data_IF_373113963223
#
_entry.id   IF_373113963223
#
_cell.length_a   1.000
_cell.length_b   1.000
_cell.length_c   1.000
_cell.angle_alpha   90.00
_cell.angle_beta   90.00
_cell.angle_gamma   90.00
#
_symmetry.space_group_name_H-M   'P 1'
#
loop_
_entity.id
_entity.type
_entity.pdbx_description
1 polymer ?
#
# COMPACT_ATOMS: atom_id res chain seq x y z
N UNK A 1 -12.25 -17.36 -11.46
CA UNK A 1 -10.88 -16.51 -11.98
C UNK A 1 -10.90 -15.96 -12.58
N UNK A 2 -11.83 -15.70 -13.67
CA UNK A 2 -11.75 -15.35 -15.11
C UNK A 2 -12.79 -13.69 -15.15
N UNK A 3 -13.14 -13.19 -14.48
CA UNK A 3 -14.25 -12.15 -14.22
C UNK A 3 -12.74 -11.24 -13.79
N UNK A 4 -12.44 -10.10 -14.22
CA UNK A 4 -11.65 -9.17 -14.28
C UNK A 4 -10.00 -8.89 -14.64
N UNK A 5 -9.15 -10.17 -14.61
CA UNK A 5 -8.21 -10.22 -15.07
C UNK A 5 -7.91 -10.67 -16.80
N UNK A 6 -9.01 -10.92 -17.22
CA UNK A 6 -9.09 -11.15 -18.57
C UNK A 6 -8.26 -10.19 -19.77
N UNK A 7 -8.09 -8.89 -19.55
CA UNK A 7 -7.26 -8.48 -20.04
C UNK A 7 -5.97 -8.36 -20.11
N UNK A 8 -4.94 -8.33 -20.88
CA UNK A 8 -3.60 -8.83 -20.42
C UNK A 8 -2.97 -7.53 -20.68
N UNK A 9 -3.25 -6.52 -21.03
CA UNK A 9 -2.95 -4.94 -21.84
C UNK A 9 -3.61 -4.02 -20.39
N UNK A 10 -4.59 -4.47 -19.78
CA UNK A 10 -5.06 -3.02 -19.25
C UNK A 10 -4.20 -2.63 -17.74
N UNK A 11 -3.74 -1.15 -18.18
CA UNK A 11 -3.03 -0.72 -16.85
C UNK A 11 -4.09 -0.52 -15.57
N UNK A 12 -3.59 -0.49 -14.91
CA UNK A 12 -4.23 -1.06 -13.28
C UNK A 12 -4.11 0.75 -12.53
N UNK A 13 -5.18 1.36 -12.03
CA UNK A 13 -5.14 2.45 -11.01
C UNK A 13 -5.22 1.89 -9.77
N UNK A 14 -4.35 1.90 -9.18
CA UNK A 14 -4.68 1.65 -7.52
C UNK A 14 -5.77 3.01 -6.97
N UNK A 15 -5.84 2.91 -5.75
CA UNK A 15 -6.27 4.39 -5.37
C UNK A 15 -5.32 5.51 -4.27
N UNK A 16 -5.81 6.24 -3.48
CA UNK A 16 -5.08 7.36 -3.16
C UNK A 16 -4.51 7.40 -0.94
N UNK A 17 -4.42 7.61 -0.81
CA UNK A 17 -3.80 8.30 0.66
C UNK A 17 -5.43 7.55 1.55
N UNK A 18 -5.73 6.67 2.19
CA UNK A 18 -6.98 6.85 3.39
C UNK A 18 -6.70 7.67 4.34
N UNK A 19 -5.86 7.83 4.81
CA UNK A 19 -5.44 8.59 6.02
C UNK A 19 -5.39 9.60 6.11
N UNK A 20 -4.99 10.02 5.04
CA UNK A 20 -4.69 11.84 4.72
C UNK A 20 -6.42 12.20 4.15
N UNK A 21 -7.15 11.65 3.65
CA UNK A 21 -8.38 12.00 3.27
C UNK A 21 -9.45 11.85 4.80
N UNK A 22 -9.19 10.96 5.49
CA UNK A 22 -10.36 11.05 6.76
C UNK A 22 -9.72 12.34 7.62
N UNK A 23 -8.80 12.49 7.51
CA UNK A 23 -8.01 13.66 8.63
C UNK A 23 -8.81 14.92 8.23
N UNK A 24 -8.54 15.05 6.48
CA UNK A 24 -9.26 16.09 5.65
C UNK A 24 -10.63 15.99 6.04
N UNK A 25 -11.63 15.16 6.41
CA UNK A 25 -12.62 14.82 6.63
C UNK A 25 -13.23 15.30 7.65
N UNK A 26 -12.29 15.69 9.02
CA UNK A 26 -12.06 16.11 10.32
C UNK A 26 -12.51 14.58 11.34
N UNK A 27 -11.69 13.69 10.30
CA UNK A 27 -11.54 12.17 11.36
C UNK A 27 -10.79 12.57 12.45
N UNK A 28 -10.11 12.21 13.49
CA UNK A 28 -9.08 12.16 14.33
C UNK A 28 -8.43 10.61 14.02
N UNK A 29 -7.10 10.94 13.72
CA UNK A 29 -6.05 10.03 13.53
C UNK A 29 -4.70 10.30 14.14
N UNK A 30 -4.95 9.32 15.44
CA UNK A 30 -4.18 8.93 16.00
C UNK A 30 -2.36 8.42 15.60
N UNK A 31 -1.29 9.04 16.65
CA UNK A 31 -0.29 8.30 16.07
C UNK A 31 -0.17 6.66 15.94
N UNK A 32 -0.99 5.89 16.85
CA UNK A 32 -0.70 4.83 17.65
C UNK A 32 -0.88 3.88 16.40
N UNK A 33 -2.43 4.36 16.16
CA UNK A 33 -3.73 3.26 15.09
C UNK A 33 -3.60 3.53 13.99
N UNK A 34 -2.94 4.51 13.66
CA UNK A 34 -3.13 5.95 12.03
C UNK A 34 -4.52 5.37 12.07
N UNK A 35 -4.74 5.08 10.72
CA UNK A 35 -5.87 5.35 9.53
C UNK A 35 -6.63 4.54 10.41
N UNK A 36 -6.78 3.21 11.25
CA UNK A 36 -7.40 2.22 11.64
C UNK A 36 -8.18 2.66 12.99
N UNK A 37 -8.30 3.83 13.38
CA UNK A 37 -9.10 4.65 14.48
C UNK A 37 -10.44 4.97 13.81
N UNK A 38 -10.27 4.92 12.46
CA UNK A 38 -11.87 5.33 11.15
C UNK A 38 -12.66 4.30 11.50
N UNK A 39 -12.24 3.28 12.04
CA UNK A 39 -12.95 1.83 11.79
C UNK A 39 -13.57 1.51 12.78
N UNK A 40 -13.16 2.78 14.20
CA UNK A 40 -14.17 2.23 15.47
C UNK A 40 -15.04 3.52 15.74
N UNK A 41 -14.17 5.12 15.14
CA UNK A 41 -15.17 6.17 15.33
C UNK A 41 -15.47 6.92 14.00
N UNK A 42 -15.63 6.41 13.01
CA UNK A 42 -15.98 7.39 11.38
C UNK A 42 -16.03 6.17 10.20
N UNK A 43 -16.84 4.39 10.77
CA UNK A 43 -16.66 3.42 9.32
C UNK A 43 -17.24 4.54 8.21
N UNK A 44 -18.32 4.99 8.53
CA UNK A 44 -19.03 5.61 6.71
C UNK A 44 -18.24 6.69 6.52
N UNK A 45 -17.35 7.37 6.72
CA UNK A 45 -16.28 8.08 6.19
C UNK A 45 -15.25 7.37 5.75
N UNK A 46 -14.47 6.20 5.99
CA UNK A 46 -14.15 5.06 5.30
C UNK A 46 -14.77 4.92 4.05
N UNK A 47 -16.06 4.11 4.26
CA UNK A 47 -16.84 4.41 2.61
C UNK A 47 -16.34 5.35 1.81
N UNK A 48 -16.99 6.35 2.14
CA UNK A 48 -16.87 8.11 1.27
C UNK A 48 -15.69 7.72 0.68
N UNK A 49 -14.74 7.82 1.44
CA UNK A 49 -12.96 7.92 0.96
C UNK A 49 -12.71 6.74 -0.22
N UNK A 50 -13.06 5.58 0.14
CA UNK A 50 -13.42 4.61 -0.88
C UNK A 50 -14.08 4.61 -2.24
N UNK A 51 -15.80 5.21 -2.06
CA UNK A 51 -16.10 6.21 -2.75
C UNK A 51 -15.71 6.94 -4.13
N UNK A 52 -15.26 7.64 -3.24
CA UNK A 52 -14.52 9.28 -4.35
C UNK A 52 -13.39 8.46 -4.61
N UNK A 53 -12.02 7.86 -4.46
CA UNK A 53 -10.93 6.87 -5.13
C UNK A 53 -12.17 6.30 -6.11
N UNK A 54 -13.08 5.40 -5.99
CA UNK A 54 -13.61 4.80 -7.13
C UNK A 54 -14.43 5.58 -8.47
N UNK A 55 -15.20 6.78 -7.85
CA UNK A 55 -15.20 7.57 -8.57
C UNK A 55 -14.12 8.33 -9.22
N UNK A 56 -13.38 9.15 -8.85
CA UNK A 56 -11.97 9.03 -10.04
C UNK A 56 -11.62 8.51 -10.62
N UNK A 57 -11.87 6.77 -10.61
CA UNK A 57 -11.64 5.94 -11.54
C UNK A 57 -10.49 5.22 -11.42
N UNK A 58 -10.65 4.73 -10.02
CA UNK A 58 -9.56 3.70 -9.42
C UNK A 58 -9.97 2.58 -9.69
N UNK A 59 -8.89 1.43 -10.07
CA UNK A 59 -9.42 0.03 -11.00
C UNK A 59 -9.38 -0.72 -9.49
N UNK A 60 -8.29 -0.32 -8.68
CA UNK A 60 -8.28 -1.54 -7.39
C UNK A 60 -8.42 -0.28 -6.13
N UNK A 61 -9.04 -0.64 -5.27
CA UNK A 61 -9.22 -0.13 -3.89
C UNK A 61 -8.50 -0.98 -2.92
N UNK A 62 -7.56 -0.50 -1.78
CA UNK A 62 -6.98 -0.91 -0.71
C UNK A 62 -7.59 -0.82 0.61
N UNK A 63 -8.03 -2.26 1.06
CA UNK A 63 -8.70 -1.95 2.75
C UNK A 63 -7.85 -1.18 3.34
N UNK A 64 -8.70 -0.27 4.73
CA UNK A 64 -7.81 0.03 5.53
C UNK A 64 -7.75 -0.75 6.94
N UNK A 65 -7.06 -1.76 6.62
CA UNK A 65 -6.26 -3.16 7.49
C UNK A 65 -5.21 -2.35 7.71
N UNK A 66 -3.90 -1.13 6.71
CA UNK A 66 -2.63 -0.69 7.28
C UNK A 66 -2.29 -0.49 8.81
N UNK A 67 -3.13 -0.06 9.20
CA UNK A 67 -2.95 0.14 11.38
C UNK A 67 -3.70 -0.79 12.11
N UNK A 68 -4.11 -1.72 11.61
CA UNK A 68 -4.92 -2.67 11.62
C UNK A 68 -3.46 -3.90 12.37
N UNK A 69 -2.89 -3.35 13.09
CA UNK A 69 -1.65 -4.44 13.66
C UNK A 69 -1.82 -4.79 15.07
N UNK A 70 -1.49 -6.35 15.34
CA UNK A 70 -1.69 -6.27 16.40
C UNK A 70 -0.74 -5.62 17.56
N UNK A 71 0.47 -4.97 17.56
CA UNK A 71 1.27 -4.46 18.17
C UNK A 71 0.58 -2.95 18.27
N UNK A 72 0.35 -2.63 17.67
CA UNK A 72 -0.26 -1.27 17.55
C UNK A 72 -2.12 -1.03 18.30
N UNK A 73 -2.90 -2.00 18.03
CA UNK A 73 -3.76 -2.51 18.76
C UNK A 73 -3.45 -2.50 20.49
N UNK A 74 -2.44 -3.13 20.47
CA UNK A 74 -2.21 -3.63 21.99
C UNK A 74 -2.02 -2.23 22.72
N UNK A 75 -1.27 -1.24 21.80
CA UNK A 75 -0.67 0.41 22.59
C UNK A 75 -2.44 0.83 23.08
N UNK A 76 -3.14 0.08 22.46
CA UNK A 76 -4.36 1.27 22.69
C UNK A 76 -5.63 0.42 23.40
N UNK A 77 -4.88 -0.89 23.70
CA UNK A 77 -5.28 -2.23 24.76
C UNK A 77 -6.65 -2.29 23.99
N UNK A 78 -7.03 -3.03 22.78
CA UNK A 78 -7.57 -3.30 21.55
C UNK A 78 -7.36 -4.45 21.10
N UNK A 79 -6.44 -4.94 21.52
CA UNK A 79 -5.65 -5.83 20.19
C UNK A 79 -6.53 -7.42 20.31
N UNK A 80 -7.67 -7.22 21.31
CA UNK A 80 -8.39 -8.33 20.99
C UNK A 80 -9.14 -8.17 19.82
N UNK A 81 -9.36 -6.93 19.67
CA UNK A 81 -10.23 -6.53 18.30
C UNK A 81 -9.42 -7.01 16.79
N UNK A 82 -8.10 -7.70 16.67
CA UNK A 82 -7.57 -7.51 15.82
C UNK A 82 -8.51 -8.23 14.40
N UNK A 83 -8.88 -9.37 14.77
CA UNK A 83 -9.99 -10.45 13.76
C UNK A 83 -10.94 -9.11 13.20
N UNK A 84 -12.14 -8.65 14.20
CA UNK A 84 -12.83 -7.98 13.71
C UNK A 84 -12.81 -6.18 13.07
N UNK A 85 -11.87 -5.85 12.95
CA UNK A 85 -11.19 -4.55 12.80
C UNK A 85 -10.73 -5.31 11.28
N UNK A 86 -9.97 -6.07 10.85
CA UNK A 86 -9.42 -6.54 9.45
C UNK A 86 -10.33 -7.10 8.89
N UNK A 87 -11.54 -7.94 9.61
CA UNK A 87 -12.32 -8.33 8.64
C UNK A 87 -13.82 -6.83 8.48
N UNK A 88 -13.72 -5.87 9.17
CA UNK A 88 -14.72 -4.75 9.16
C UNK A 88 -13.77 -3.94 7.59
N UNK A 89 -12.72 -3.31 7.39
CA UNK A 89 -11.85 -3.20 6.77
C UNK A 89 -12.13 -3.53 5.24
N UNK A 90 -12.25 -5.38 5.52
CA UNK A 90 -12.86 -5.49 4.29
C UNK A 90 -14.38 -5.39 3.52
N UNK A 91 -14.97 -5.31 4.52
CA UNK A 91 -16.50 -5.02 4.64
C UNK A 91 -16.76 -3.89 4.09
N UNK A 92 -15.99 -2.60 4.61
CA UNK A 92 -16.22 -1.27 4.03
C UNK A 92 -15.82 -1.26 3.15
N UNK A 93 -14.89 -1.74 2.02
CA UNK A 93 -14.42 -1.35 1.03
C UNK A 93 -15.07 -2.26 0.00
N UNK A 94 -16.00 -3.33 0.55
CA UNK A 94 -16.89 -4.10 -0.42
C UNK A 94 -18.02 -3.51 -0.48
N UNK A 95 -18.30 -3.24 0.42
CA UNK A 95 -19.74 -2.10 0.73
C UNK A 95 -19.51 -0.99 -0.03
N UNK A 96 -18.35 -0.13 -0.47
CA UNK A 96 -18.10 1.22 -1.07
C UNK A 96 -17.90 0.64 -2.48
N UNK A 97 -17.51 -0.70 -3.27
CA UNK A 97 -17.74 -1.34 -4.33
C UNK A 97 -19.30 -1.45 -4.66
N UNK A 98 -20.17 -1.75 -4.00
CA UNK A 98 -21.56 -2.51 -3.90
C UNK A 98 -21.85 -0.69 -4.41
N UNK A 99 -21.99 0.27 -3.76
CA UNK A 99 -22.67 1.91 -3.19
C UNK A 99 -22.73 2.71 -4.35
N UNK A 100 -20.99 1.83 -5.46
CA UNK A 100 -20.74 2.27 -6.56
C UNK A 100 -21.38 1.63 -7.90
N UNK A 101 -21.76 0.71 -7.56
CA UNK A 101 -22.18 -0.42 -8.63
C UNK A 101 -21.11 -0.72 -9.95
N UNK A 102 -19.91 -0.66 -9.00
CA UNK A 102 -18.27 -0.93 -10.05
C UNK A 102 -18.33 -2.52 -9.43
N UNK A 103 -18.83 -3.51 -9.75
CA UNK A 103 -18.36 -4.77 -9.44
C UNK A 103 -16.94 -5.04 -10.00
N UNK A 104 -16.66 -4.50 -11.24
CA UNK A 104 -15.29 -4.54 -11.88
C UNK A 104 -14.62 -3.64 -11.05
N UNK A 105 -14.09 -3.09 -10.04
CA UNK A 105 -13.27 -2.49 -9.20
C UNK A 105 -12.67 -3.82 -8.37
N UNK A 106 -11.51 -3.92 -8.27
CA UNK A 106 -11.13 -4.62 -7.65
C UNK A 106 -10.93 -4.45 -5.78
N UNK A 107 -10.71 -5.35 -4.72
CA UNK A 107 -10.58 -5.60 -3.38
C UNK A 107 -9.16 -5.68 -3.11
N UNK A 108 -7.54 -4.96 -2.60
CA UNK A 108 -6.49 -5.70 -2.18
C UNK A 108 -6.62 -5.59 -0.63
N UNK A 109 -6.34 -6.53 0.17
CA UNK A 109 -6.24 -6.70 1.30
C UNK A 109 -4.98 -5.45 1.67
N UNK A 110 -4.78 -5.03 2.33
CA UNK A 110 -3.50 -4.29 3.00
C UNK A 110 -2.94 -4.73 3.91
N UNK A 111 -1.68 -5.82 3.69
CA UNK A 111 -0.72 -6.23 4.45
C UNK A 111 0.19 -5.22 4.89
N UNK A 112 0.51 -4.37 6.05
CA UNK A 112 1.54 -3.28 6.43
C UNK A 112 2.82 -4.02 7.14
N UNK A 113 3.91 -3.20 7.08
CA UNK A 113 5.05 -3.22 8.10
C UNK A 113 4.27 -3.96 9.27
N UNK A 114 4.87 -4.67 10.37
CA UNK A 114 4.33 -5.02 11.58
C UNK A 114 4.94 -4.51 12.68
N UNK A 115 5.86 -3.66 12.66
CA UNK A 115 7.23 -2.83 13.60
C UNK A 115 7.22 -1.12 13.39
N UNK A 116 6.64 -1.18 12.05
CA UNK A 116 7.01 0.63 11.93
C UNK A 116 7.53 0.93 10.24
N UNK A 117 6.60 1.84 9.78
CA UNK A 117 6.74 1.95 8.72
C UNK A 117 7.63 2.70 8.30
N UNK A 118 9.07 2.51 7.06
CA UNK A 118 10.20 3.03 6.97
C UNK A 118 11.24 2.34 7.63
N UNK A 119 11.01 1.26 8.92
CA UNK A 119 11.64 1.03 9.82
C UNK A 119 11.88 -0.38 10.09
N UNK A 120 13.00 -0.47 8.36
CA UNK A 120 14.12 -1.79 8.43
C UNK A 120 14.46 -2.24 9.79
N UNK A 121 15.34 -1.27 10.42
CA UNK A 121 16.00 -2.04 11.90
C UNK A 121 14.82 -2.28 12.67
N UNK A 122 13.61 -1.96 12.61
CA UNK A 122 12.80 -2.99 13.67
C UNK A 122 11.63 -4.04 13.37
N UNK A 123 12.06 -4.52 12.24
CA UNK A 123 11.46 -5.73 11.16
C UNK A 123 11.98 -6.61 12.11
N UNK A 124 12.40 -7.43 12.91
CA UNK A 124 12.88 -8.75 13.65
C UNK A 124 13.22 -10.07 12.79
N UNK A 125 13.01 -11.17 13.30
CA UNK A 125 13.46 -12.33 12.50
C UNK A 125 12.31 -13.02 11.87
N UNK A 126 12.87 -13.37 10.90
CA UNK A 126 11.36 -14.50 9.94
C UNK A 126 10.38 -14.93 11.09
N UNK A 127 11.03 -15.53 11.71
CA UNK A 127 10.14 -17.19 12.60
C UNK A 127 9.53 -16.12 13.61
N UNK A 128 9.60 -14.96 13.83
CA UNK A 128 9.04 -14.03 15.07
C UNK A 128 7.71 -13.26 13.78
N UNK A 129 8.27 -12.80 12.92
CA UNK A 129 7.01 -11.92 11.93
C UNK A 129 5.92 -12.79 11.16
N UNK A 130 6.80 -14.14 10.82
CA UNK A 130 5.97 -14.85 10.05
C UNK A 130 4.62 -15.23 10.38
N UNK A 131 4.23 -15.95 11.58
CA UNK A 131 3.12 -16.36 11.98
C UNK A 131 2.00 -15.09 12.32
N UNK A 132 2.75 -13.89 12.65
CA UNK A 132 1.43 -12.54 12.36
C UNK A 132 1.20 -12.33 11.21
N UNK A 133 2.27 -12.17 10.48
CA UNK A 133 1.83 -11.98 8.71
C UNK A 133 0.69 -13.05 8.30
N UNK A 134 1.28 -14.37 8.70
CA UNK A 134 0.46 -15.32 8.75
C UNK A 134 -1.28 -15.29 9.25
N UNK A 135 -1.62 -15.08 10.07
CA UNK A 135 -2.95 -14.95 10.78
C UNK A 135 -3.71 -13.45 9.97
N UNK A 136 -2.91 -12.49 9.45
CA UNK A 136 -3.51 -11.30 8.74
C UNK A 136 -4.01 -11.57 7.75
N UNK A 137 -3.00 -12.44 6.46
CA UNK A 137 -3.11 -12.76 5.73
C UNK A 137 -4.73 -13.55 5.53
N UNK A 138 -5.03 -14.81 6.45
CA UNK A 138 -5.92 -15.86 6.75
C UNK A 138 -7.36 -14.85 6.99
N UNK A 139 -7.11 -13.80 7.77
CA UNK A 139 -8.56 -13.06 7.88
C UNK A 139 -8.54 -12.31 6.90
N UNK A 140 -7.81 -11.54 6.25
CA UNK A 140 -8.09 -10.72 4.60
C UNK A 140 -8.50 -11.83 3.55
N UNK A 141 -8.01 -13.09 3.15
CA UNK A 141 -8.42 -13.90 1.84
C UNK A 141 -9.78 -14.00 1.50
N UNK A 142 -10.24 -14.08 2.63
CA UNK A 142 -11.83 -14.65 2.49
C UNK A 142 -12.87 -13.51 1.57
N UNK A 143 -11.97 -12.06 2.12
CA UNK A 143 -13.19 -11.10 1.86
C UNK A 143 -12.35 -10.27 0.35
N UNK A 144 -11.27 -10.50 0.06
CA UNK A 144 -10.68 -9.57 -1.09
C UNK A 144 -10.15 -10.23 -2.81
N UNK A 145 -9.58 -9.46 -3.43
CA UNK A 145 -9.91 -10.17 -4.66
C UNK A 145 -7.92 -10.06 -4.79
N UNK A 146 -7.63 -9.38 -4.22
CA UNK A 146 -5.95 -10.00 -4.18
C UNK A 146 -5.47 -9.29 -2.72
N UNK A 147 -4.03 -9.94 -2.05
CA UNK A 147 -3.46 -9.63 -0.72
C UNK A 147 -2.19 -8.63 -2.02
N UNK A 148 -2.18 -7.48 -1.18
CA UNK A 148 -1.36 -6.52 -1.22
C UNK A 148 -0.03 -5.63 -0.24
N UNK A 149 0.74 -6.74 -0.39
CA UNK A 149 1.73 -6.82 0.73
C UNK A 149 2.79 -5.36 0.58
N UNK A 150 2.11 -4.24 1.25
CA UNK A 150 3.03 -2.71 0.48
C UNK A 150 4.05 -2.49 1.68
N UNK A 151 4.79 -1.27 1.63
CA UNK A 151 5.67 -0.84 1.97
C UNK A 151 6.60 -1.48 3.01
N UNK A 152 6.94 -2.99 2.39
CA UNK A 152 8.11 -3.52 2.80
C UNK A 152 8.99 -2.98 2.68
N UNK A 153 10.07 -3.20 4.04
CA UNK A 153 11.05 -2.18 4.08
C UNK A 153 12.58 -3.00 3.83
N UNK A 154 12.38 -4.27 4.23
CA UNK A 154 13.71 -5.29 3.67
C UNK A 154 13.12 -6.69 2.71
N UNK A 155 14.30 -7.31 2.13
CA UNK A 155 14.09 -8.21 1.71
C UNK A 155 13.05 -9.51 2.52
N UNK A 156 13.79 -9.97 3.72
CA UNK A 156 13.13 -10.53 5.13
C UNK A 156 11.82 -10.07 5.32
N UNK A 157 11.52 -9.25 5.25
CA UNK A 157 9.72 -8.46 5.70
C UNK A 157 8.99 -8.69 4.31
N UNK A 158 9.72 -8.62 3.12
CA UNK A 158 8.75 -8.80 2.34
C UNK A 158 8.71 -10.57 1.66
N UNK A 159 9.30 -11.19 2.17
CA UNK A 159 9.50 -13.05 2.24
C UNK A 159 8.33 -13.24 3.03
N UNK A 160 8.80 -12.58 4.25
CA UNK A 160 7.59 -13.25 5.39
C UNK A 160 5.95 -13.14 4.79
N UNK A 161 5.80 -11.66 4.93
CA UNK A 161 4.79 -11.38 4.21
C UNK A 161 4.30 -11.78 3.01
N UNK A 162 5.20 -11.98 1.90
CA UNK A 162 4.58 -12.83 0.52
C UNK A 162 4.08 -13.93 0.84
N UNK A 163 5.38 -14.85 1.95
CA UNK A 163 5.34 -16.30 1.92
C UNK A 163 3.64 -16.56 2.57
N UNK A 164 3.48 -15.62 3.41
CA UNK A 164 2.07 -15.66 4.13
C UNK A 164 0.65 -15.48 3.45
N UNK A 165 0.90 -14.71 2.55
CA UNK A 165 0.02 -14.74 1.23
C UNK A 165 -0.27 -14.99 0.36
N UNK A 166 0.73 -15.85 -0.16
CA UNK A 166 0.77 -16.75 -1.29
C UNK A 166 0.05 -17.82 -0.89
N UNK A 167 0.47 -18.42 0.88
CA UNK A 167 -0.13 -19.33 1.29
C UNK A 167 -2.13 -19.75 1.37
N UNK A 168 -2.45 -18.34 0.98
CA UNK A 168 -3.96 -18.24 1.10
C UNK A 168 -4.42 -18.83 -0.32
N UNK A 169 -3.80 -18.89 -1.47
CA UNK A 169 -4.17 -19.01 -2.43
C UNK A 169 -4.80 -18.07 -3.62
N UNK A 170 -4.74 -16.84 -2.68
CA UNK A 170 -5.30 -15.29 -3.78
C UNK A 170 -3.96 -14.75 -4.31
N UNK A 171 -4.21 -13.85 -5.35
CA UNK A 171 -3.28 -13.29 -6.02
C UNK A 171 -2.37 -12.18 -5.21
N UNK A 172 -1.04 -12.14 -5.19
CA UNK A 172 -0.36 -11.48 -4.37
C UNK A 172 0.48 -10.45 -4.88
N UNK A 173 0.61 -9.03 -4.90
CA UNK A 173 1.01 -8.22 -5.25
C UNK A 173 2.29 -7.94 -3.73
N UNK A 174 3.52 -7.43 -4.22
CA UNK A 174 4.47 -7.04 -3.37
C UNK A 174 4.72 -5.66 -3.49
N UNK A 175 4.94 -4.55 -2.96
CA UNK A 175 5.52 -3.09 -2.93
C UNK A 175 6.53 -3.03 -1.61
N UNK A 176 7.56 -2.56 -1.88
CA UNK A 176 8.70 -2.15 -1.72
C UNK A 176 8.88 -0.95 -1.39
N UNK A 177 8.97 -0.33 -0.30
CA UNK A 177 9.34 0.79 -0.13
C UNK A 177 10.79 1.27 0.17
N UNK A 178 11.17 2.49 -0.78
CA UNK A 178 12.84 2.82 -1.65
C UNK A 178 13.53 3.62 -0.94
N UNK A 179 14.71 3.79 -0.39
CA UNK A 179 14.77 5.25 0.51
C UNK A 179 15.39 6.11 -0.75
N UNK A 180 14.75 7.39 0.05
CA UNK A 180 14.48 8.43 -0.62
C UNK A 180 15.86 9.35 -1.02
N UNK A 181 17.37 8.67 -0.69
CA UNK A 181 18.05 9.68 -0.90
C UNK A 181 19.47 8.30 -1.66
N UNK A 182 19.16 7.18 -1.37
CA UNK A 182 19.82 6.45 -2.34
C UNK A 182 19.11 5.32 -3.37
N UNK A 183 19.24 5.99 -4.36
CA UNK A 183 18.43 5.22 -5.96
C UNK A 183 18.72 3.18 -5.73
N UNK A 184 17.66 2.71 -5.91
CA UNK A 184 17.57 1.49 -6.54
C UNK A 184 17.75 0.59 -5.03
N UNK A 185 17.58 1.08 -3.57
CA UNK A 185 17.86 0.95 -2.96
C UNK A 185 16.73 0.97 -2.44
N UNK A 186 16.39 -0.77 -0.88
CA UNK A 186 15.21 -0.64 0.01
C UNK A 186 15.99 0.22 1.23
N UNK A 187 15.12 0.28 2.22
CA UNK A 187 15.03 1.29 3.20
C UNK A 187 16.57 0.27 4.41
N UNK A 188 16.15 -1.00 4.01
CA UNK A 188 17.37 -1.66 4.60
C UNK A 188 18.68 -1.40 3.89
N UNK A 189 18.64 -0.81 2.93
CA UNK A 189 19.94 -1.26 2.15
C UNK A 189 20.36 -1.85 1.23
N UNK A 190 19.37 -3.08 1.05
CA UNK A 190 19.49 -4.08 0.22
C UNK A 190 18.85 -3.71 -1.35
N UNK A 191 19.51 -4.22 -2.29
CA UNK A 191 18.83 -4.13 -3.63
C UNK A 191 17.69 -4.50 -3.78
N UNK A 192 16.67 -4.23 -5.06
CA UNK A 192 15.92 -4.60 -5.49
C UNK A 192 16.01 -6.05 -5.83
N UNK A 193 16.94 -6.48 -6.12
CA UNK A 193 17.42 -7.35 -6.97
C UNK A 193 17.42 -8.61 -5.65
N UNK A 194 18.05 -8.32 -4.62
CA UNK A 194 17.82 -8.70 -3.26
C UNK A 194 16.92 -9.52 -2.66
N UNK A 195 15.65 -8.36 -2.55
CA UNK A 195 14.73 -8.49 -2.31
C UNK A 195 13.64 -8.92 -3.23
N UNK A 196 13.69 -8.85 -4.67
CA UNK A 196 13.05 -10.24 -5.10
C UNK A 196 13.69 -11.77 -5.48
N UNK A 197 14.78 -11.78 -4.88
CA UNK A 197 15.63 -13.24 -4.95
C UNK A 197 14.56 -13.75 -3.76
N UNK A 198 15.21 -13.02 -3.33
CA UNK A 198 14.16 -13.53 -1.60
C UNK A 198 12.52 -14.26 -1.89
N UNK A 199 11.73 -13.72 -3.27
CA UNK A 199 10.24 -14.08 -2.92
C UNK A 199 10.65 -15.18 -4.56
N UNK A 200 11.39 -15.15 -5.17
CA UNK A 200 11.34 -15.70 -6.59
C UNK A 200 10.57 -16.95 -7.03
N UNK A 201 10.65 -18.08 -5.93
CA UNK A 201 10.17 -19.27 -5.84
C UNK A 201 8.57 -18.90 -5.36
N UNK A 202 8.24 -17.93 -4.85
CA UNK A 202 7.00 -17.61 -4.83
C UNK A 202 6.02 -17.42 -5.65
N UNK A 203 4.38 -17.62 -5.92
CA UNK A 203 3.28 -17.57 -7.02
C UNK A 203 3.24 -15.97 -6.85
N UNK A 204 4.11 -15.10 -6.34
CA UNK A 204 3.71 -13.68 -6.52
C UNK A 204 3.84 -13.32 -8.11
N UNK A 205 2.33 -12.39 -8.57
CA UNK A 205 1.82 -12.20 -9.84
C UNK A 205 2.21 -10.27 -9.91
N UNK A 206 2.56 -9.58 -8.89
CA UNK A 206 2.70 -7.94 -8.61
C UNK A 206 3.61 -7.71 -8.09
N UNK A 207 5.16 -6.97 -8.96
CA UNK A 207 5.94 -6.19 -8.42
C UNK A 207 6.29 -5.01 -8.59
N UNK A 208 5.90 -4.26 -7.56
CA UNK A 208 6.04 -2.97 -7.48
C UNK A 208 6.73 -2.15 -6.17
N UNK A 209 7.34 -0.33 -6.31
CA UNK A 209 7.32 0.46 -5.46
C UNK A 209 6.49 0.82 -5.35
N UNK A 210 6.97 1.43 -3.58
CA UNK A 210 5.37 2.03 -2.92
C UNK A 210 5.85 3.29 -2.04
N UNK A 211 5.46 4.17 -1.33
CA UNK A 211 5.38 4.97 -0.38
C UNK A 211 6.96 5.51 0.36
N UNK A 212 7.52 6.18 -1.66
CA UNK A 212 8.74 6.67 -1.32
C UNK A 212 8.54 7.84 -2.65
N UNK A 213 9.60 8.53 -2.60
CA UNK A 213 9.79 9.34 -3.74
C UNK A 213 8.98 9.19 -5.20
N UNK A 214 8.58 9.98 -5.61
CA UNK A 214 8.25 9.18 -7.09
C UNK A 214 9.48 9.02 -8.09
N UNK A 215 10.40 9.70 -7.44
CA UNK A 215 11.93 10.07 -8.07
C UNK A 215 12.84 8.52 -8.04
N UNK A 216 12.76 8.16 -6.99
CA UNK A 216 12.75 6.67 -6.67
C UNK A 216 12.13 5.35 -7.26
N UNK A 217 11.08 5.82 -7.42
CA UNK A 217 10.19 4.65 -8.32
C UNK A 217 10.44 4.76 -9.66
N UNK A 218 11.01 6.19 -10.23
CA UNK A 218 11.19 6.10 -11.50
C UNK A 218 12.24 5.73 -11.92
N UNK A 219 14.11 6.00 -10.94
CA UNK A 219 14.70 4.84 -11.18
C UNK A 219 14.94 3.67 -11.02
N UNK A 220 13.73 3.02 -10.28
CA UNK A 220 13.64 1.45 -9.97
C UNK A 220 12.86 1.21 -11.05
N UNK A 221 12.55 1.35 -11.75
CA UNK A 221 11.79 1.05 -13.00
C UNK A 221 12.35 0.24 -13.61
N UNK A 222 13.46 0.10 -14.37
CA UNK A 222 14.23 -0.49 -15.49
C UNK A 222 14.35 -2.33 -14.39
N UNK A 223 14.59 -1.96 -13.05
CA UNK A 223 14.60 -3.37 -12.78
C UNK A 223 13.29 -4.11 -11.96
N UNK A 224 12.46 -3.43 -12.07
CA UNK A 224 11.45 -3.44 -11.74
C UNK A 224 10.11 -4.53 -13.27
N UNK A 225 10.52 -3.70 -14.11
CA UNK A 225 10.32 -3.87 -15.52
C UNK A 225 10.56 -5.26 -15.92
N UNK A 226 12.14 -5.50 -15.31
CA UNK A 226 12.74 -7.12 -15.85
C UNK A 226 12.10 -8.03 -14.76
N UNK A 227 11.96 -8.12 -14.26
CA UNK A 227 10.92 -8.61 -13.10
C UNK A 227 9.84 -9.60 -14.13
N UNK A 228 9.79 -11.06 -13.48
CA UNK A 228 8.42 -11.87 -14.35
C UNK A 228 6.53 -11.45 -13.89
N UNK A 229 6.92 -10.57 -13.57
CA UNK A 229 5.39 -10.25 -12.67
C UNK A 229 4.36 -10.01 -13.93
N UNK A 230 3.21 -9.74 -13.78
CA UNK A 230 2.06 -9.65 -14.70
C UNK A 230 1.90 -8.27 -14.33
N UNK A 231 1.88 -7.60 -13.00
CA UNK A 231 1.55 -6.29 -12.64
C UNK A 231 2.92 -5.73 -12.24
N UNK A 232 3.76 -4.43 -12.90
CA UNK A 232 4.60 -3.75 -12.58
C UNK A 232 4.28 -2.59 -12.34
N UNK A 233 4.97 -1.93 -11.52
CA UNK A 233 4.82 -0.55 -11.24
C UNK A 233 5.30 0.24 -9.73
N UNK A 234 4.28 1.42 -9.68
CA UNK A 234 4.29 1.67 -8.65
C UNK A 234 3.43 3.08 -7.93
N UNK A 235 3.39 3.42 -6.27
CA UNK A 235 2.62 4.30 -5.87
C UNK A 235 3.06 5.26 -4.66
N UNK A 236 3.64 6.19 -5.23
CA UNK A 236 4.05 7.24 -4.38
C UNK A 236 3.62 7.74 -3.52
N UNK A 237 4.48 8.36 -2.32
CA UNK A 237 3.81 9.30 -1.52
C UNK A 237 4.33 10.51 -1.83
N UNK A 238 3.66 11.16 -1.28
CA UNK A 238 4.24 13.53 -1.39
C UNK A 238 4.72 14.02 -0.65
N UNK A 239 5.39 12.77 0.41
CA UNK A 239 6.13 13.86 1.56
C UNK A 239 7.25 14.27 1.22
N UNK A 240 8.08 15.31 2.02
CA UNK A 240 9.35 15.58 2.29
C UNK A 240 10.53 13.97 2.57
N UNK A 241 11.66 14.24 2.41
CA UNK A 241 12.41 12.79 2.46
C UNK A 241 12.11 12.66 3.94
N UNK A 242 11.77 10.96 4.43
CA UNK A 242 11.07 10.69 5.68
C UNK A 242 13.08 10.64 6.80
N UNK A 243 12.94 10.96 7.90
CA UNK A 243 14.53 10.56 8.60
C UNK A 243 14.47 8.98 8.65
N UNK A 244 15.73 8.81 8.53
CA UNK A 244 15.62 7.13 8.82
C UNK A 244 15.32 6.98 10.50
N UNK A 245 15.32 7.94 11.43
CA UNK A 245 14.39 7.34 13.07
C UNK A 245 13.26 7.21 13.09
N UNK A 246 12.65 8.12 11.89
CA UNK A 246 11.19 8.55 12.23
C UNK A 246 10.23 7.11 12.42
N UNK A 247 9.34 7.23 13.16
CA UNK A 247 8.21 6.59 13.62
C UNK A 247 6.87 7.13 13.28
N UNK A 248 5.84 6.75 13.87
CA UNK A 248 4.70 6.96 13.48
C UNK A 248 3.86 7.51 15.21
N UNK A 249 4.32 6.61 15.95
CA UNK A 249 3.82 6.65 17.32
C UNK A 249 4.69 7.02 18.68
N UNK A 250 5.41 7.82 18.10
CA UNK A 250 5.74 9.19 18.86
C UNK A 250 6.81 8.45 19.59
N UNK A 251 7.18 7.72 19.21
CA UNK A 251 8.43 6.93 19.81
C UNK A 251 9.97 7.24 19.82
N UNK A 252 10.25 7.61 18.56
CA UNK A 252 11.27 8.41 18.15
C UNK A 252 11.81 9.85 18.26
N UNK A 253 12.95 10.12 18.02
CA UNK A 253 13.14 11.33 18.36
C UNK A 253 13.07 12.66 16.73
N UNK A 254 12.52 11.58 16.52
CA UNK A 254 11.96 12.52 14.75
C UNK A 254 10.12 12.27 14.29
N UNK A 255 9.05 12.64 15.56
CA UNK A 255 7.90 11.84 15.17
C UNK A 255 7.09 13.20 14.35
N UNK A 256 5.33 12.56 14.60
CA UNK A 256 4.52 13.65 14.03
C UNK A 256 4.38 13.33 12.43
N UNK A 257 3.46 14.03 12.05
CA UNK A 257 3.11 14.69 10.49
C UNK A 257 4.06 14.70 9.66
N UNK A 258 4.08 14.13 8.64
CA UNK A 258 5.43 14.34 7.28
C UNK A 258 5.18 15.77 6.75
N UNK A 259 6.00 16.58 6.45
CA UNK A 259 5.28 17.68 5.84
C UNK A 259 5.35 16.91 4.46
N UNK A 260 4.37 17.39 3.36
CA UNK A 260 4.23 17.33 2.42
C UNK A 260 4.70 18.30 0.85
N UNK A 261 5.23 18.15 0.11
CA UNK A 261 6.04 18.28 -0.75
C UNK A 261 5.33 19.42 -1.96
N UNK A 262 5.64 20.86 -1.66
CA UNK A 262 4.88 21.87 -2.23
C UNK A 262 5.05 21.49 -4.09
N UNK A 263 5.59 20.94 -4.31
CA UNK A 263 6.17 20.70 -5.83
C UNK A 263 5.83 19.52 -6.67
N UNK A 264 4.69 18.38 -5.79
CA UNK A 264 4.20 17.43 -6.16
C UNK A 264 3.02 17.76 -6.39
N UNK A 265 2.61 18.82 -7.05
CA UNK A 265 0.48 19.11 -7.22
C UNK A 265 0.33 18.11 -8.44
N UNK A 266 -1.26 17.10 -8.15
CA UNK A 266 -1.76 16.35 -8.96
C UNK A 266 -0.73 16.24 -10.50
N UNK A 267 -0.61 17.22 -11.16
CA UNK A 267 -0.13 17.59 -12.22
C UNK A 267 1.50 17.01 -12.58
N UNK A 268 2.27 17.37 -11.66
CA UNK A 268 3.53 17.01 -12.07
C UNK A 268 3.62 15.66 -11.41
N UNK A 269 2.84 15.33 -10.40
CA UNK A 269 2.65 13.52 -9.99
C UNK A 269 2.18 12.62 -11.37
N UNK A 270 0.97 13.41 -11.93
CA UNK A 270 0.91 12.21 -13.22
C UNK A 270 2.08 12.56 -14.03
N UNK A 271 2.97 13.50 -14.21
CA UNK A 271 3.75 13.58 -15.33
C UNK A 271 4.97 12.77 -14.83
N UNK A 272 5.21 12.33 -13.60
CA UNK A 272 6.16 11.39 -12.53
C UNK A 272 5.70 10.07 -13.05
N UNK A 273 4.52 9.72 -13.13
CA UNK A 273 3.81 8.77 -13.02
C UNK A 273 3.63 7.87 -14.48
N UNK A 274 3.49 8.99 -15.43
CA UNK A 274 4.27 9.26 -17.10
C UNK A 274 5.25 8.49 -17.69
N UNK A 275 5.92 8.79 -16.95
CA UNK A 275 7.88 8.40 -17.26
C UNK A 275 7.69 7.04 -16.78
N UNK A 276 7.21 6.44 -15.77
CA UNK A 276 6.87 4.81 -15.12
C UNK A 276 6.20 4.47 -15.85
N UNK A 277 4.95 4.36 -16.34
CA UNK A 277 3.96 4.17 -17.81
C UNK A 277 5.35 3.90 -19.12
N UNK A 278 6.03 4.70 -19.36
CA UNK A 278 6.94 5.30 -20.31
C UNK A 278 7.87 3.81 -20.23
N UNK A 279 8.55 3.81 -18.83
CA UNK A 279 9.73 2.56 -18.66
C UNK A 279 8.69 1.03 -18.29
N UNK A 280 7.86 0.42 -18.32
CA UNK A 280 7.15 -0.76 -18.20
C UNK A 280 6.28 -0.74 -17.29
N UNK A 281 5.83 0.12 -16.52
CA UNK A 281 4.97 0.15 -15.48
C UNK A 281 3.43 0.05 -16.43
N UNK A 282 2.59 -1.10 -15.85
CA UNK A 282 1.12 -1.20 -15.74
C UNK A 282 0.53 -0.71 -14.95
N UNK A 283 0.91 -0.57 -13.49
CA UNK A 283 0.20 -0.49 -12.28
C UNK A 283 0.48 0.94 -11.62
N UNK A 284 -0.25 1.91 -11.35
CA UNK A 284 0.55 3.02 -10.92
C UNK A 284 -0.98 3.53 -9.82
N UNK A 285 -0.50 4.70 -8.95
CA UNK A 285 -1.29 4.98 -8.18
C UNK A 285 -0.87 5.68 -6.75
N UNK A 286 -1.54 5.71 -5.97
CA UNK A 286 -0.95 7.08 -5.21
C UNK A 286 -0.92 6.67 -3.28
N UNK A 287 -0.11 7.08 -3.01
CA UNK A 287 -0.13 6.58 -1.60
C UNK A 287 0.13 7.97 -0.12
N UNK A 288 0.95 7.77 1.03
CA UNK A 288 0.63 8.86 1.61
C UNK A 288 0.58 10.24 1.34
N UNK A 289 -0.06 11.17 1.65
CA UNK A 289 -0.03 12.42 0.85
C UNK A 289 -0.94 13.01 -0.30
N UNK A 290 -1.32 11.45 -1.21
CA UNK A 290 -2.26 12.20 -2.37
C UNK A 290 -3.97 11.76 -1.83
N UNK A 291 -4.64 12.39 -2.88
CA UNK A 291 -5.98 12.44 -2.45
C UNK A 291 -6.57 12.13 -4.00
N UNK A 292 -7.88 11.85 -4.14
CA UNK A 292 -8.78 11.20 -4.60
C UNK A 292 -8.48 12.63 -5.87
N UNK A 293 -8.19 13.78 -6.31
CA UNK A 293 -7.85 14.21 -7.04
C UNK A 293 -6.50 13.90 -7.99
N UNK A 294 -5.87 13.22 -7.43
CA UNK A 294 -4.54 12.95 -8.03
C UNK A 294 -4.88 11.87 -8.75
N UNK A 295 -5.87 10.72 -8.13
CA UNK A 295 -6.49 9.63 -8.99
C UNK A 295 -7.20 9.91 -10.27
N UNK A 296 -7.51 11.15 -10.01
CA UNK A 296 -8.40 11.70 -11.32
C UNK A 296 -7.68 12.27 -12.24
N UNK A 297 -6.43 12.70 -12.08
CA UNK A 297 -5.42 13.40 -12.33
C UNK A 297 -4.66 12.03 -13.22
N UNK A 298 -4.31 10.38 -12.90
CA UNK A 298 -3.95 9.82 -13.02
C UNK A 298 -4.59 8.72 -14.28
N UNK A 299 -5.70 9.09 -14.03
CA UNK A 299 -6.83 8.79 -14.57
C UNK A 299 -6.95 9.05 -16.11
N UNK A 300 -6.92 10.46 -16.41
CA UNK A 300 -7.04 11.34 -17.25
C UNK A 300 -5.63 11.18 -18.20
N UNK A 301 -4.12 10.24 -18.05
CA UNK A 301 -3.49 10.30 -18.56
C UNK A 301 -3.01 8.71 -18.72
N UNK A 302 -3.56 8.17 -18.59
CA UNK A 302 -4.04 6.60 -18.86
C UNK A 302 -4.93 7.13 -20.24
N UNK A 303 -5.74 7.78 -20.34
CA UNK A 303 -6.91 7.77 -21.31
C UNK A 303 -6.14 8.70 -22.69
N UNK A 304 -5.10 9.74 -22.74
CA UNK A 304 -4.58 10.20 -23.72
C UNK A 304 -3.62 9.65 -24.02
#
# INVERSE_FOLDING_TARGET
WSRGLGDVYKRQLLDGSMGRELRMRGVEIPETIWSANALLVAPEEVINVHLDNIASGADVITTNSYGVIRNDLAKEGIEHRFRELNELACELAREARRRAGREDVLIAGAMPPLRGSFRADLVGEYDEIFPLYQEQAQILAPHVDLILCETMSSALEGKAAATAACATGRPVWVAWTLHDNKLGVLRSGESLGEAYAAIAELPVCGYLANCCPPESIESAMPELAAMPGRFIGGYANTFMPIPQEWTLDGSGESDGPLAVRDDLDPQAYAELAGRWLSSGANVIGGCCGTSPEYIARLKASLSA
#
